data_IF_672000688017
#
_entry.id   IF_672000688017
#
_cell.length_a   1.000
_cell.length_b   1.000
_cell.length_c   1.000
_cell.angle_alpha   90.00
_cell.angle_beta   90.00
_cell.angle_gamma   90.00
#
_symmetry.space_group_name_H-M   'P 1'
#
loop_
_entity.id
_entity.type
_entity.pdbx_description
1 polymer ?
#
# COMPACT_ATOMS: atom_id res chain seq x y z
N UNK A 1 14.12 26.30 5.69
CA UNK A 1 13.45 26.62 4.53
C UNK A 1 13.84 25.52 3.56
N UNK A 2 12.83 24.64 2.90
CA UNK A 2 13.59 23.80 1.83
C UNK A 2 12.88 24.79 0.33
N UNK A 3 13.87 24.56 -0.43
CA UNK A 3 13.55 25.39 -1.90
C UNK A 3 13.44 24.43 -3.35
N UNK A 4 11.77 23.49 -2.82
CA UNK A 4 11.69 23.05 -3.66
C UNK A 4 11.70 22.81 -5.51
N UNK A 5 11.15 24.19 -5.67
CA UNK A 5 11.73 24.49 -7.18
C UNK A 5 12.62 24.69 -7.63
N UNK A 6 14.11 25.17 -6.83
CA UNK A 6 15.16 25.02 -6.85
C UNK A 6 15.96 23.14 -7.16
N UNK A 7 15.15 22.85 -6.22
CA UNK A 7 15.75 20.77 -6.07
C UNK A 7 15.19 20.27 -7.48
N UNK A 8 13.88 20.96 -7.52
CA UNK A 8 13.29 20.49 -8.97
C UNK A 8 13.92 20.78 -10.34
N UNK A 9 14.11 22.05 -10.51
CA UNK A 9 15.15 22.60 -11.69
C UNK A 9 16.32 21.58 -11.51
N UNK A 10 17.03 21.10 -10.87
CA UNK A 10 18.38 20.67 -10.70
C UNK A 10 17.97 18.90 -11.13
N UNK A 11 17.08 18.62 -10.34
CA UNK A 11 16.77 17.21 -10.85
C UNK A 11 16.39 17.15 -12.50
N UNK A 12 15.52 17.69 -12.46
CA UNK A 12 15.30 17.63 -13.71
C UNK A 12 16.35 18.08 -15.37
N UNK A 13 17.40 18.57 -14.80
CA UNK A 13 18.70 18.49 -15.41
C UNK A 13 19.70 17.01 -15.40
N UNK A 14 19.57 16.36 -13.71
CA UNK A 14 19.99 15.06 -13.86
C UNK A 14 19.53 14.15 -14.40
N UNK A 15 17.92 14.27 -14.74
CA UNK A 15 17.20 13.22 -15.26
C UNK A 15 17.68 12.86 -16.97
N UNK A 16 18.19 13.89 -17.45
CA UNK A 16 18.92 14.18 -18.20
C UNK A 16 20.02 13.47 -19.03
N UNK A 17 20.90 13.77 -17.95
CA UNK A 17 21.49 12.65 -18.24
C UNK A 17 21.96 11.22 -17.37
N UNK A 18 21.13 11.12 -16.38
CA UNK A 18 20.52 9.47 -16.13
C UNK A 18 19.08 9.26 -15.99
N UNK A 19 19.13 9.34 -16.61
CA UNK A 19 17.32 8.74 -16.99
C UNK A 19 16.61 7.39 -15.70
N UNK A 20 17.64 6.91 -16.00
CA UNK A 20 17.19 5.05 -15.23
C UNK A 20 17.52 5.37 -13.99
N UNK A 21 18.25 6.32 -13.20
CA UNK A 21 18.51 6.05 -12.06
C UNK A 21 17.21 6.67 -11.06
N UNK A 22 16.82 5.91 -10.42
CA UNK A 22 15.71 5.53 -9.47
C UNK A 22 15.62 6.41 -8.34
N UNK A 23 16.72 6.49 -7.54
CA UNK A 23 16.83 7.44 -6.58
C UNK A 23 16.54 8.85 -6.51
N UNK A 24 17.28 9.86 -7.91
CA UNK A 24 16.95 10.64 -8.31
C UNK A 24 15.11 11.14 -9.16
N UNK A 25 14.84 9.87 -9.62
CA UNK A 25 13.57 9.89 -9.55
C UNK A 25 12.27 9.89 -8.29
N UNK A 26 12.80 9.22 -7.36
CA UNK A 26 12.25 9.39 -5.67
C UNK A 26 12.34 10.68 -5.21
N UNK A 27 13.73 11.31 -5.11
CA UNK A 27 14.07 12.70 -4.48
C UNK A 27 13.27 13.48 -5.55
N UNK A 28 12.85 13.39 -6.35
CA UNK A 28 11.91 14.51 -7.33
C UNK A 28 10.39 14.36 -7.18
N UNK A 29 10.25 13.00 -6.43
CA UNK A 29 8.52 12.59 -6.02
C UNK A 29 8.50 13.25 -4.98
N UNK A 30 9.31 13.43 -3.94
CA UNK A 30 9.28 13.51 -2.76
C UNK A 30 9.35 15.16 -2.97
N UNK A 31 10.28 15.95 -3.83
CA UNK A 31 9.89 17.28 -4.13
C UNK A 31 8.73 17.80 -4.17
N UNK A 32 7.64 17.34 -5.23
CA UNK A 32 6.16 17.49 -5.60
C UNK A 32 5.44 17.08 -4.26
N UNK A 33 5.51 16.34 -3.84
CA UNK A 33 4.68 16.09 -2.50
C UNK A 33 4.70 17.43 -1.52
N UNK A 34 5.96 17.60 -1.37
CA UNK A 34 6.41 18.81 -0.38
C UNK A 34 5.43 19.84 -0.27
N UNK A 35 4.99 20.21 1.04
CA UNK A 35 4.14 21.64 0.44
C UNK A 35 6.04 22.43 0.77
N UNK A 36 5.59 23.65 -0.28
CA UNK A 36 3.61 23.89 -0.95
C UNK A 36 3.17 23.68 -2.35
N UNK A 37 4.40 22.33 -2.68
CA UNK A 37 3.73 22.45 -3.95
C UNK A 37 2.43 21.06 -3.80
N UNK A 38 2.21 19.94 -3.22
CA UNK A 38 1.62 18.74 -3.18
C UNK A 38 1.06 18.90 -4.41
N UNK A 39 1.86 18.62 -5.71
CA UNK A 39 1.51 17.80 -6.98
C UNK A 39 1.72 16.51 -6.89
N UNK A 40 0.58 16.10 -6.17
CA UNK A 40 0.27 14.70 -6.17
C UNK A 40 0.47 13.59 -7.37
N UNK A 41 -0.06 14.50 -8.31
CA UNK A 41 -0.15 13.52 -9.82
C UNK A 41 1.34 13.39 -10.53
N UNK A 42 1.86 14.19 -9.91
CA UNK A 42 3.83 14.58 -10.80
C UNK A 42 4.40 13.74 -9.92
N UNK A 43 4.34 13.68 -8.78
CA UNK A 43 4.95 12.55 -7.51
C UNK A 43 4.94 10.90 -7.85
N UNK A 44 3.30 11.08 -8.36
CA UNK A 44 3.16 9.75 -8.79
C UNK A 44 3.76 8.97 -10.15
N UNK A 45 4.08 9.94 -11.12
CA UNK A 45 4.51 9.70 -12.29
C UNK A 45 6.16 9.44 -12.08
N UNK A 46 6.62 10.50 -11.16
CA UNK A 46 8.10 10.19 -10.72
C UNK A 46 8.28 8.91 -9.91
N UNK A 47 7.54 8.63 -9.03
CA UNK A 47 7.50 6.96 -8.35
C UNK A 47 7.29 5.98 -9.36
N UNK A 48 6.76 5.96 -10.47
CA UNK A 48 6.05 5.05 -11.59
C UNK A 48 7.26 5.05 -12.07
N UNK A 49 8.20 6.22 -12.29
CA UNK A 49 9.47 5.57 -12.96
C UNK A 49 10.86 5.11 -12.30
N UNK A 50 10.50 5.45 -11.16
CA UNK A 50 11.52 5.14 -10.40
C UNK A 50 11.09 3.46 -9.94
N UNK A 51 10.49 2.89 -9.95
CA UNK A 51 9.77 1.47 -9.62
C UNK A 51 10.04 0.51 -10.80
N UNK A 52 9.95 1.18 -12.01
CA UNK A 52 10.75 1.10 -13.42
C UNK A 52 12.09 0.86 -13.40
N UNK A 53 12.28 1.84 -12.67
CA UNK A 53 14.39 1.93 -12.81
C UNK A 53 14.92 1.36 -11.78
N UNK A 54 14.19 0.06 -11.30
CA UNK A 54 15.01 -0.52 -10.32
C UNK A 54 15.42 0.10 -9.15
N UNK A 55 14.77 0.64 -8.83
CA UNK A 55 14.47 1.34 -6.87
C UNK A 55 14.90 0.05 -6.11
N UNK A 56 16.21 0.19 -5.55
CA UNK A 56 16.66 -0.96 -4.72
C UNK A 56 16.43 -0.97 -3.21
N UNK A 57 15.68 0.26 -2.89
CA UNK A 57 15.31 0.48 -1.41
C UNK A 57 13.57 0.04 -1.24
N UNK A 58 12.92 0.04 -2.06
CA UNK A 58 11.26 -0.42 -2.17
C UNK A 58 10.69 0.51 -1.80
N UNK A 59 11.03 2.14 -1.89
CA UNK A 59 10.34 3.11 -1.28
C UNK A 59 9.32 3.91 -2.63
N UNK A 60 9.55 3.48 -3.73
CA UNK A 60 8.76 3.77 -4.81
C UNK A 60 7.27 3.17 -5.21
N UNK A 61 6.91 2.02 -4.50
CA UNK A 61 5.96 0.98 -4.57
C UNK A 61 5.07 1.21 -3.34
N UNK A 62 5.58 1.29 -2.04
CA UNK A 62 5.39 2.31 -1.01
C UNK A 62 4.59 3.14 -1.13
N UNK A 63 5.14 4.35 -1.60
CA UNK A 63 4.81 5.73 -1.86
C UNK A 63 3.53 5.71 -2.85
N UNK A 64 3.65 4.97 -3.20
CA UNK A 64 2.90 4.47 -4.75
C UNK A 64 1.45 4.42 -3.93
N UNK A 65 1.71 3.34 -3.59
CA UNK A 65 0.39 3.15 -2.86
C UNK A 65 -0.20 3.62 -1.69
N UNK A 66 0.51 4.35 -0.75
CA UNK A 66 -0.26 5.60 0.18
C UNK A 66 -0.45 6.47 -0.30
N UNK A 67 0.37 6.90 -1.73
CA UNK A 67 -0.26 8.19 -2.95
C UNK A 67 -1.72 8.20 -3.21
N UNK A 68 -1.80 7.06 -4.13
CA UNK A 68 -2.94 6.41 -4.34
C UNK A 68 -4.52 6.26 -3.20
N UNK A 69 -3.90 5.70 -1.95
CA UNK A 69 -4.56 5.76 -0.78
C UNK A 69 -5.28 6.87 -0.59
N UNK A 70 -4.40 8.54 -0.70
CA UNK A 70 -4.74 9.83 -0.50
C UNK A 70 -5.74 10.12 -1.42
N UNK A 71 -5.93 9.93 -2.65
CA UNK A 71 -6.54 9.64 -3.80
C UNK A 71 -7.98 9.40 -3.72
N UNK A 72 -7.81 8.58 -2.48
CA UNK A 72 -9.24 7.72 -2.81
C UNK A 72 -9.51 6.29 -3.78
N UNK A 73 -8.54 5.90 -4.38
CA UNK A 73 -7.94 5.23 -6.02
C UNK A 73 -7.60 3.77 -4.80
N UNK A 74 -8.61 2.67 -4.05
CA UNK A 74 -8.49 2.08 -3.25
C UNK A 74 -7.81 1.17 -3.94
N UNK A 75 -8.07 0.20 -4.77
CA UNK A 75 -7.79 -1.08 -5.78
C UNK A 75 -6.66 -0.43 -6.66
N UNK A 76 -6.33 0.28 -6.87
CA UNK A 76 -4.73 0.63 -7.38
C UNK A 76 -3.86 0.74 -6.19
N UNK A 77 -4.06 1.31 -4.93
CA UNK A 77 -3.16 1.68 -3.69
C UNK A 77 -3.42 -0.26 -2.95
N UNK A 78 -4.12 -1.15 -3.02
CA UNK A 78 -4.07 -2.44 -3.27
C UNK A 78 -3.02 -2.86 -3.89
N UNK A 79 -3.53 -2.55 -5.40
CA UNK A 79 -2.48 -2.98 -6.69
C UNK A 79 -1.04 -3.07 -6.16
N UNK A 80 -0.57 -1.53 -5.30
CA UNK A 80 0.85 -1.40 -4.96
C UNK A 80 1.01 -1.85 -3.59
N UNK A 81 0.35 -1.91 -2.58
CA UNK A 81 0.60 -2.61 -1.81
C UNK A 81 0.99 -4.16 -1.73
N UNK A 82 0.40 -4.93 -2.76
CA UNK A 82 0.70 -6.12 -3.18
C UNK A 82 1.95 -6.46 -3.34
N UNK A 83 2.17 -5.81 -4.57
CA UNK A 83 3.82 -6.24 -5.05
C UNK A 83 4.60 -5.51 -4.26
N UNK A 84 4.60 -4.54 -3.43
CA UNK A 84 5.32 -4.51 -2.34
C UNK A 84 5.81 -4.82 -1.12
N UNK A 85 4.27 -5.87 -0.90
CA UNK A 85 4.44 -6.97 -0.08
C UNK A 85 5.20 -8.17 -0.56
N UNK A 86 5.34 -8.04 -1.74
CA UNK A 86 5.41 -9.66 -2.49
C UNK A 86 7.10 -9.35 -2.61
N UNK A 87 7.58 -7.97 -2.78
CA UNK A 87 9.24 -7.66 -3.14
C UNK A 87 9.50 -8.01 -1.53
N UNK A 88 9.08 -6.95 -0.89
CA UNK A 88 9.63 -7.38 0.98
C UNK A 88 9.99 -8.98 1.19
N UNK A 89 8.71 -9.50 1.42
CA UNK A 89 9.06 -10.98 1.51
C UNK A 89 9.95 -11.70 0.44
N UNK A 90 10.58 -11.40 -0.81
CA UNK A 90 11.46 -12.25 -1.68
C UNK A 90 12.69 -11.50 -0.93
N UNK A 91 13.04 -10.27 -0.37
CA UNK A 91 14.32 -9.51 0.01
C UNK A 91 14.11 -9.75 1.33
N UNK A 92 13.10 -11.14 2.07
CA UNK A 92 12.92 -11.05 3.45
C UNK A 92 13.01 -9.76 4.40
N UNK A 93 12.85 -8.96 3.98
CA UNK A 93 12.36 -7.47 4.71
C UNK A 93 11.21 -7.42 5.62
N UNK A 94 11.37 -7.42 6.92
CA UNK A 94 10.42 -6.79 7.50
C UNK A 94 10.64 -5.49 8.12
N UNK A 95 9.35 -4.88 8.45
CA UNK A 95 9.39 -3.39 9.28
C UNK A 95 8.22 -2.77 8.91
N UNK A 96 8.27 -1.77 9.35
CA UNK A 96 7.21 -0.64 9.75
C UNK A 96 6.22 -0.82 8.40
N UNK A 97 6.93 -0.83 7.20
CA UNK A 97 6.34 -0.63 5.77
C UNK A 97 5.61 -1.89 5.72
N UNK A 98 5.88 -3.56 6.17
CA UNK A 98 5.69 -4.39 6.03
C UNK A 98 4.13 -4.52 6.22
N UNK A 99 4.18 -3.91 7.89
CA UNK A 99 3.03 -4.11 8.74
C UNK A 99 1.72 -2.89 7.89
N UNK A 100 2.26 -1.71 7.71
CA UNK A 100 1.26 -0.33 7.17
C UNK A 100 0.76 -1.42 5.76
N UNK A 101 1.50 -2.12 4.52
CA UNK A 101 1.05 -2.79 3.62
C UNK A 101 -0.51 -4.12 3.94
N UNK A 102 0.22 -4.85 5.14
CA UNK A 102 -0.94 -6.02 5.42
C UNK A 102 -2.21 -5.19 6.10
N UNK A 103 -1.88 -4.10 6.51
CA UNK A 103 -2.89 -3.28 7.55
C UNK A 103 -4.19 -2.72 6.53
N UNK A 104 -3.38 -2.53 5.12
CA UNK A 104 -4.38 -1.59 4.25
C UNK A 104 -4.92 -2.74 3.56
N UNK A 105 -4.35 -3.68 3.25
CA UNK A 105 -4.76 -4.74 2.62
C UNK A 105 -6.03 -4.93 3.28
N UNK A 106 -5.83 -5.96 4.54
CA UNK A 106 -6.93 -6.87 5.49
C UNK A 106 -7.44 -5.44 5.80
N UNK A 107 -7.99 -4.34 5.28
CA UNK A 107 -8.81 -3.25 5.84
C UNK A 107 -9.74 -2.88 3.97
N UNK A 108 -9.06 -3.07 3.11
CA UNK A 108 -9.55 -3.36 1.91
C UNK A 108 -10.24 -4.34 1.20
N UNK A 109 -9.84 -5.60 1.54
CA UNK A 109 -10.34 -6.58 1.29
C UNK A 109 -11.76 -6.78 2.18
N UNK A 110 -11.76 -6.33 3.74
CA UNK A 110 -12.76 -6.43 4.47
C UNK A 110 -13.91 -5.67 3.62
N UNK A 111 -13.51 -4.19 3.07
CA UNK A 111 -14.15 -3.43 2.58
C UNK A 111 -15.20 -3.85 1.55
N UNK A 112 -14.40 -4.47 0.48
CA UNK A 112 -15.10 -5.13 -0.92
C UNK A 112 -15.61 -6.98 -0.34
N UNK A 113 -15.61 -6.89 0.91
CA UNK A 113 -15.96 -8.33 0.95
C UNK A 113 -15.76 -9.61 1.13
N UNK A 114 -14.26 -9.97 0.37
CA UNK A 114 -13.36 -10.79 0.31
C UNK A 114 -13.14 -11.07 2.14
N UNK A 115 -13.49 -12.00 2.58
CA UNK A 115 -13.05 -12.47 4.09
C UNK A 115 -12.63 -13.16 4.41
N UNK A 116 -11.59 -13.81 3.49
CA UNK A 116 -10.96 -15.08 4.12
C UNK A 116 -9.40 -14.30 3.26
N UNK A 117 -9.41 -13.43 2.76
CA UNK A 117 -8.00 -12.94 2.25
C UNK A 117 -7.95 -11.79 3.03
N UNK A 118 -8.72 -10.96 3.65
CA UNK A 118 -8.78 -10.12 4.60
C UNK A 118 -8.81 -11.07 5.87
N UNK A 119 -8.83 -11.97 6.48
CA UNK A 119 -8.19 -13.04 7.26
C UNK A 119 -7.23 -13.53 6.96
N UNK A 120 -6.57 -14.14 6.01
CA UNK A 120 -5.06 -14.02 5.69
C UNK A 120 -4.16 -12.98 5.91
N UNK A 121 -4.07 -11.83 5.81
CA UNK A 121 -3.72 -10.83 6.02
C UNK A 121 -3.30 -10.20 7.75
N UNK A 122 -4.72 -10.76 8.09
CA UNK A 122 -5.02 -10.25 9.44
C UNK A 122 -3.99 -11.06 10.46
N UNK A 123 -4.14 -12.37 10.04
CA UNK A 123 -3.11 -13.75 10.52
C UNK A 123 -2.36 -13.39 10.86
N UNK A 124 -1.44 -12.89 9.63
CA UNK A 124 0.28 -12.21 9.46
C UNK A 124 0.62 -11.06 10.40
N UNK A 125 -0.84 -10.57 10.66
CA UNK A 125 -0.45 -9.32 11.85
C UNK A 125 -0.48 -9.61 13.10
N UNK A 126 -0.68 -10.72 13.32
CA UNK A 126 -1.20 -11.38 14.70
C UNK A 126 0.36 -11.56 15.70
N UNK A 127 1.16 -12.22 14.28
CA UNK A 127 2.46 -12.20 14.63
C UNK A 127 3.39 -10.99 14.80
N UNK A 128 3.00 -9.70 14.82
CA UNK A 128 3.93 -8.43 15.01
C UNK A 128 3.02 -7.98 16.47
N UNK A 129 3.82 -7.65 16.65
CA UNK A 129 3.39 -6.63 18.53
C UNK A 129 3.85 -5.38 18.04
N UNK A 130 2.24 -4.71 18.60
CA UNK A 130 1.52 -3.52 18.26
C UNK A 130 0.27 -3.13 18.69
N UNK A 131 -0.28 -1.94 18.30
CA UNK A 131 -1.61 -1.77 18.21
C UNK A 131 -2.36 -2.17 16.64
N UNK A 132 -0.95 -2.70 16.22
CA UNK A 132 -1.72 -3.39 14.33
C UNK A 132 -2.67 -4.54 14.96
N UNK A 133 -1.68 -5.29 16.11
CA UNK A 133 -2.56 -6.42 16.54
C UNK A 133 -3.79 -6.55 16.91
N UNK A 134 -3.81 -5.19 17.74
CA UNK A 134 -5.53 -4.92 18.04
C UNK A 134 -6.18 -4.82 16.96
N UNK A 135 -5.97 -3.70 16.06
CA UNK A 135 -6.90 -3.72 14.88
C UNK A 135 -6.59 -4.97 14.00
N UNK A 136 -5.97 -5.83 13.90
CA UNK A 136 -6.35 -7.19 12.87
C UNK A 136 -7.30 -7.91 13.97
N UNK A 137 -7.25 -8.15 15.36
CA UNK A 137 -8.26 -8.68 16.20
C UNK A 137 -9.86 -8.11 16.45
N UNK A 138 -9.64 -6.78 16.09
CA UNK A 138 -11.20 -5.87 15.72
C UNK A 138 -11.62 -6.04 14.21
N UNK A 139 -10.51 -6.33 13.60
CA UNK A 139 -10.55 -6.40 11.87
C UNK A 139 -11.75 -7.72 12.21
N UNK A 140 -10.76 -9.18 12.57
CA UNK A 140 -11.23 -10.50 12.57
C UNK A 140 -12.50 -10.44 13.60
N UNK A 141 -12.85 -10.09 14.68
CA UNK A 141 -13.86 -10.51 15.39
C UNK A 141 -14.92 -9.80 14.23
N UNK A 142 -15.18 -8.42 13.61
CA UNK A 142 -16.12 -8.27 12.94
C UNK A 142 -16.50 -8.91 11.58
N UNK A 143 -15.07 -10.01 10.87
CA UNK A 143 -15.41 -10.61 10.18
C UNK A 143 -16.31 -12.16 10.71
N UNK A 144 -15.64 -12.72 11.88
CA UNK A 144 -16.79 -13.74 12.06
C UNK A 144 -17.87 -13.39 12.37
N UNK A 145 -18.17 -12.19 13.14
CA UNK A 145 -20.46 -11.76 13.42
C UNK A 145 -20.87 -12.02 12.09
N UNK A 146 -20.16 -11.37 10.57
CA UNK A 146 -20.69 -10.85 9.23
C UNK A 146 -20.59 -12.16 8.76
N UNK A 147 -19.70 -13.56 9.12
CA UNK A 147 -20.02 -14.86 8.76
C UNK A 147 -20.84 -15.70 9.69
N UNK A 148 -21.11 -15.35 10.90
CA UNK A 148 -22.16 -15.72 11.63
C UNK A 148 -23.39 -15.34 11.04
N UNK A 149 -23.94 -14.11 10.84
CA UNK A 149 -25.12 -13.34 10.74
C UNK A 149 -25.75 -14.19 9.32
N UNK A 150 -24.79 -15.21 8.37
CA UNK A 150 -25.87 -15.71 7.45
C UNK A 150 -26.18 -16.48 8.20
N UNK A 151 -27.84 -17.34 8.22
CA UNK A 151 -28.41 -18.36 8.96
C UNK A 151 -27.95 -19.45 7.10
N UNK A 152 -27.16 -20.34 7.47
CA UNK A 152 -27.53 -21.70 6.81
C UNK A 152 -28.92 -21.98 6.47
N UNK A 153 -29.79 -21.33 5.90
CA UNK A 153 -30.99 -22.00 5.13
C UNK A 153 -30.81 -23.37 4.45
N UNK A 154 -30.62 -24.03 6.10
CA UNK A 154 -31.00 -25.64 5.48
C UNK A 154 -32.36 -25.84 4.80
N UNK A 155 -32.44 -25.40 3.70
CA UNK A 155 -33.72 -26.64 2.57
C UNK A 155 -33.53 -27.93 2.33
N UNK A 156 -34.04 -28.57 3.52
CA UNK A 156 -33.52 -29.97 3.39
C UNK A 156 -34.64 -30.35 4.60
N UNK A 157 -36.10 -29.94 4.40
CA UNK A 157 -36.97 -31.20 4.84
C UNK A 157 -38.56 -30.50 4.16
N UNK A 158 -38.78 -31.08 2.88
CA UNK A 158 -40.44 -30.80 2.61
C UNK A 158 -40.26 -31.49 1.09
N UNK A 159 -39.97 -33.32 1.26
CA UNK A 159 -40.47 -33.87 -0.08
C UNK A 159 -41.51 -35.15 1.16
N UNK A 160 -42.53 -35.12 0.99
CA UNK A 160 -43.68 -36.14 1.14
C UNK A 160 -43.32 -37.37 0.77
#
# INVERSE_FOLDING_TARGET
>A
MGMPFYALYYFKKSSYLQPNDARLWIAMAQCYESDPLQMIEEAIKCYERAANSNDTEGIALHQLAKLHGMLGQSEEAAFYYKKDLERMEVEERQGQNFVEALLFLAKHYRSIGRFEEAEHYCTRLLDYTGPEKETAKNILQGLKRAQSGFPSMDIDHFAL
#
